data_IF_516116263315
#
_entry.id   IF_516116263315
#
_cell.length_a   1.000
_cell.length_b   1.000
_cell.length_c   1.000
_cell.angle_alpha   90.00
_cell.angle_beta   90.00
_cell.angle_gamma   90.00
#
_symmetry.space_group_name_H-M   'P 1'
#
loop_
_entity.id
_entity.type
_entity.pdbx_description
1 polymer ?
#
# COMPACT_ATOMS: atom_id res chain seq x y z
N UNK A 1 -5.61 -28.35 -24.18
CA UNK A 1 -5.60 -27.42 -23.35
C UNK A 1 -5.57 -28.10 -22.41
N UNK A 2 -4.56 -28.33 -21.99
CA UNK A 2 -4.46 -29.34 -20.46
C UNK A 2 -4.96 -28.99 -18.86
N UNK A 3 -5.66 -29.66 -18.24
CA UNK A 3 -6.01 -28.84 -17.14
C UNK A 3 -5.48 -29.88 -15.69
N UNK A 4 -4.31 -29.21 -15.01
CA UNK A 4 -4.12 -29.34 -13.94
C UNK A 4 -4.71 -29.89 -12.77
N UNK A 5 -4.77 -31.20 -12.37
CA UNK A 5 -5.45 -31.42 -10.86
C UNK A 5 -4.61 -31.20 -9.59
N UNK A 6 -4.74 -30.29 -8.99
CA UNK A 6 -3.62 -30.51 -7.82
C UNK A 6 -3.91 -31.09 -6.08
N UNK A 7 -3.09 -32.39 -6.27
CA UNK A 7 -3.89 -33.25 -5.19
C UNK A 7 -3.21 -32.74 -3.78
N UNK A 8 -3.70 -32.32 -2.59
CA UNK A 8 -3.55 -31.49 -1.52
C UNK A 8 -2.63 -32.32 -0.33
N UNK A 9 -1.72 -33.29 -1.11
CA UNK A 9 -0.37 -34.21 -0.37
C UNK A 9 0.63 -32.59 0.47
N UNK A 10 0.46 -31.30 0.19
CA UNK A 10 0.84 -30.52 0.80
C UNK A 10 0.74 -29.45 1.98
N UNK A 11 -0.41 -30.23 2.74
CA UNK A 11 -0.86 -30.55 4.09
C UNK A 11 0.26 -29.94 5.23
N UNK A 12 1.28 -30.83 4.82
CA UNK A 12 2.27 -31.26 5.91
C UNK A 12 3.46 -30.02 5.93
N UNK A 13 4.06 -29.58 4.72
CA UNK A 13 4.89 -28.49 4.81
C UNK A 13 4.35 -26.93 4.85
N UNK A 14 4.72 -26.47 6.19
CA UNK A 14 4.08 -25.32 6.72
C UNK A 14 4.52 -24.01 5.49
N UNK A 15 3.82 -22.95 5.32
CA UNK A 15 3.73 -21.79 4.35
C UNK A 15 5.47 -21.11 4.46
N UNK A 16 6.26 -21.19 3.51
CA UNK A 16 7.44 -20.59 3.81
C UNK A 16 7.32 -18.83 4.24
N UNK A 17 8.19 -18.61 5.20
CA UNK A 17 8.07 -17.17 5.49
C UNK A 17 7.44 -16.11 4.77
N UNK A 18 8.38 -16.25 3.03
CA UNK A 18 8.24 -15.34 2.19
C UNK A 18 6.52 -15.61 1.56
N UNK A 19 5.81 -16.84 1.51
CA UNK A 19 4.85 -17.07 1.12
C UNK A 19 4.01 -16.16 2.21
N UNK A 20 4.15 -16.56 3.72
CA UNK A 20 3.48 -15.64 4.58
C UNK A 20 3.32 -14.21 4.52
N UNK A 21 4.63 -13.98 4.14
CA UNK A 21 4.52 -11.95 3.64
C UNK A 21 3.41 -11.99 2.81
N UNK A 22 3.65 -12.71 1.71
CA UNK A 22 2.26 -12.34 0.70
C UNK A 22 1.23 -12.50 0.65
N UNK A 23 0.80 -13.68 1.20
CA UNK A 23 -0.03 -13.92 1.83
C UNK A 23 -0.87 -12.96 2.93
N UNK A 24 -0.57 -12.50 3.84
CA UNK A 24 -0.74 -11.53 4.71
C UNK A 24 -1.08 -10.11 4.11
N UNK A 25 -0.65 -9.94 3.11
CA UNK A 25 -0.90 -8.76 2.03
C UNK A 25 -2.09 -8.31 1.37
N UNK A 26 -2.74 -9.59 1.51
CA UNK A 26 -4.06 -9.91 0.32
C UNK A 26 -5.13 -10.95 1.25
N UNK A 27 -4.45 -11.26 2.53
CA UNK A 27 -6.12 -12.55 3.14
C UNK A 27 -7.24 -11.80 3.61
N UNK A 28 -6.73 -10.20 4.09
CA UNK A 28 -7.48 -9.66 5.11
C UNK A 28 -8.18 -8.34 4.57
N UNK A 29 -8.10 -7.90 2.96
CA UNK A 29 -8.49 -6.55 2.65
C UNK A 29 -9.82 -6.53 2.29
N UNK A 30 -10.50 -5.48 2.76
CA UNK A 30 -11.66 -5.16 2.50
C UNK A 30 -11.84 -5.30 0.88
N UNK A 31 -13.22 -5.20 0.65
CA UNK A 31 -13.57 -5.07 -0.57
C UNK A 31 -13.65 -3.75 -1.67
N UNK A 32 -13.68 -3.08 -1.29
CA UNK A 32 -13.50 -1.44 -1.28
C UNK A 32 -11.77 -1.48 -1.79
N UNK A 33 -11.00 -2.30 -1.27
CA UNK A 33 -9.59 -2.02 -1.49
C UNK A 33 -9.25 -3.29 -2.82
N UNK A 34 -10.27 -3.66 -3.49
CA UNK A 34 -9.67 -4.97 -4.40
C UNK A 34 -10.21 -4.26 -5.77
N UNK A 35 -9.02 -4.59 -6.35
CA UNK A 35 -9.46 -4.25 -8.13
C UNK A 35 -9.46 -5.11 -8.97
N UNK A 36 -10.38 -5.26 -9.94
CA UNK A 36 -10.09 -6.50 -10.77
C UNK A 36 -9.25 -5.75 -12.38
N UNK A 37 -8.89 -4.55 -12.59
CA UNK A 37 -7.82 -4.47 -13.32
C UNK A 37 -6.99 -3.27 -12.72
N UNK A 38 -5.59 -3.58 -13.34
CA UNK A 38 -4.70 -2.56 -13.01
C UNK A 38 -4.47 -0.78 -13.74
N UNK A 39 -5.24 -1.38 -14.86
CA UNK A 39 -6.08 0.34 -14.92
C UNK A 39 -6.76 1.15 -14.01
N UNK A 40 -8.06 0.39 -13.91
CA UNK A 40 -8.95 0.86 -12.51
C UNK A 40 -8.17 1.34 -11.50
N UNK A 41 -7.22 0.30 -11.10
CA UNK A 41 -6.61 0.88 -9.90
C UNK A 41 -5.27 2.51 -10.21
N UNK A 42 -4.78 2.25 -11.24
CA UNK A 42 -4.03 3.18 -11.87
C UNK A 42 -5.00 4.60 -11.78
N UNK A 43 -5.89 4.46 -12.36
CA UNK A 43 -6.99 5.38 -12.54
C UNK A 43 -7.27 6.14 -11.35
N UNK A 44 -7.48 5.62 -10.38
CA UNK A 44 -7.67 5.53 -8.84
C UNK A 44 -7.22 6.84 -8.31
N UNK A 45 -6.27 5.54 -8.27
CA UNK A 45 -4.80 6.68 -7.58
C UNK A 45 -3.94 7.72 -8.46
N UNK A 46 -4.07 7.60 -9.97
CA UNK A 46 -3.65 8.96 -10.45
C UNK A 46 -4.57 10.17 -10.07
N UNK A 47 -5.99 9.90 -10.18
CA UNK A 47 -7.14 10.69 -9.66
C UNK A 47 -7.00 11.64 -8.44
N UNK A 48 -6.87 10.62 -7.62
CA UNK A 48 -6.34 10.83 -5.67
C UNK A 48 -5.24 11.45 -5.75
N UNK A 49 -4.31 11.51 -6.92
CA UNK A 49 -2.99 12.49 -7.04
C UNK A 49 -3.15 13.60 -7.52
N UNK A 50 -3.99 13.67 -8.61
CA UNK A 50 -4.45 15.31 -8.93
C UNK A 50 -5.08 16.02 -7.74
N UNK A 51 -5.95 15.50 -6.77
CA UNK A 51 -6.79 16.22 -6.26
C UNK A 51 -5.34 16.69 -4.97
N UNK A 52 -3.99 16.23 -4.44
CA UNK A 52 -3.05 16.43 -3.48
C UNK A 52 -2.75 17.82 -4.10
N UNK A 53 -2.49 18.72 -3.17
CA UNK A 53 -1.80 19.37 -2.49
C UNK A 53 -0.82 19.61 -1.70
N UNK A 54 0.69 20.21 -1.67
CA UNK A 54 1.38 19.77 -0.77
C UNK A 54 2.19 18.82 -1.24
N UNK A 55 2.72 18.21 0.15
CA UNK A 55 4.03 17.34 -0.22
C UNK A 55 5.21 16.77 -1.22
N UNK A 56 5.54 18.23 -1.38
CA UNK A 56 6.91 18.36 -2.24
C UNK A 56 7.60 19.77 -1.63
N UNK A 57 6.60 20.06 -0.34
CA UNK A 57 6.72 21.70 -0.04
C UNK A 57 7.19 21.46 1.47
N UNK A 58 8.56 21.53 2.13
CA UNK A 58 8.54 21.62 3.42
C UNK A 58 7.50 22.95 4.46
N UNK A 59 7.16 21.74 5.68
CA UNK A 59 6.23 23.54 5.88
C UNK A 59 7.08 23.05 7.18
N UNK A 60 7.69 24.74 7.83
CA UNK A 60 8.23 24.79 9.34
C UNK A 60 6.67 24.23 10.57
N UNK A 61 7.17 23.30 11.12
CA UNK A 61 6.31 23.02 13.21
C UNK A 61 5.48 24.20 13.08
N UNK A 62 6.21 25.79 13.58
CA UNK A 62 5.91 26.46 14.02
C UNK A 62 4.67 27.17 13.27
N UNK A 63 4.64 26.82 11.62
CA UNK A 63 3.75 27.17 11.24
C UNK A 63 2.58 26.45 11.01
N UNK A 64 1.94 25.36 12.04
CA UNK A 64 0.87 24.56 12.77
C UNK A 64 0.23 25.02 13.18
N UNK A 65 -0.88 24.94 12.72
CA UNK A 65 -2.21 24.83 14.15
C UNK A 65 -2.97 23.58 14.31
N UNK A 66 -3.23 23.00 15.43
CA UNK A 66 -4.24 21.85 15.66
C UNK A 66 -5.62 22.31 15.96
N UNK A 67 -6.55 22.40 15.49
CA UNK A 67 -8.05 22.95 16.05
C UNK A 67 -8.89 21.54 16.07
N UNK A 68 -10.15 21.92 16.97
CA UNK A 68 -11.17 21.09 16.76
C UNK A 68 -12.46 21.62 16.82
N UNK A 69 -13.11 20.62 16.27
CA UNK A 69 -14.96 21.12 16.30
C UNK A 69 -15.45 19.80 16.99
N UNK A 70 -16.41 20.22 18.24
CA UNK A 70 -16.90 19.23 18.68
C UNK A 70 -18.36 19.33 17.99
N UNK A 71 -18.57 17.96 18.07
CA UNK A 71 -20.14 17.90 17.33
C UNK A 71 -21.48 17.31 18.28
N UNK A 72 -22.03 17.90 18.73
CA UNK A 72 -22.97 16.65 19.49
C UNK A 72 -22.42 17.41 21.34
N UNK A 73 -23.41 16.35 21.96
CA UNK A 73 -23.16 16.54 23.23
C UNK A 73 -22.13 15.48 23.52
N UNK A 74 -21.72 14.79 23.11
CA UNK A 74 -20.69 13.57 23.46
C UNK A 74 -19.64 14.03 23.04
N UNK A 75 -18.36 14.66 24.22
CA UNK A 75 -17.21 15.03 24.36
C UNK A 75 -16.76 13.99 23.09
N UNK A 76 -16.64 12.66 23.03
CA UNK A 76 -15.95 11.39 22.19
C UNK A 76 -16.28 12.16 20.66
N UNK A 77 -17.47 12.90 20.10
CA UNK A 77 -17.49 13.09 19.19
C UNK A 77 -17.07 14.54 18.58
N UNK A 78 -15.83 14.36 17.48
CA UNK A 78 -15.08 15.85 17.19
C UNK A 78 -14.61 15.84 16.39
N UNK A 79 -14.01 16.55 15.50
CA UNK A 79 -13.55 16.26 14.49
C UNK A 79 -11.98 17.08 14.90
N UNK A 80 -11.02 16.57 14.52
CA UNK A 80 -9.69 17.24 14.70
C UNK A 80 -9.13 17.87 12.84
N UNK A 81 -8.66 18.74 13.14
CA UNK A 81 -8.10 19.47 11.93
C UNK A 81 -6.56 20.04 12.37
N UNK A 82 -5.48 19.78 11.04
CA UNK A 82 -4.57 20.20 11.01
C UNK A 82 -4.44 21.60 9.97
N UNK A 83 -4.14 22.39 10.81
CA UNK A 83 -3.73 23.79 10.00
C UNK A 83 -2.54 23.75 9.51
N UNK A 84 -1.84 23.92 8.57
CA UNK A 84 -0.62 24.64 7.74
C UNK A 84 -0.48 25.91 6.95
N UNK A 85 0.66 26.20 6.76
CA UNK A 85 0.58 27.58 5.78
C UNK A 85 2.18 26.59 5.35
N UNK A 86 1.14 26.99 4.24
CA UNK A 86 2.42 26.68 2.80
C UNK A 86 2.96 28.30 2.23
N UNK A 87 4.62 27.92 2.63
CA UNK A 87 5.22 29.59 2.65
C UNK A 87 5.71 30.10 1.17
N UNK A 88 5.18 29.00 0.18
CA UNK A 88 5.13 29.14 -1.06
C UNK A 88 4.28 29.87 -1.65
N UNK A 89 3.15 29.47 -1.40
CA UNK A 89 1.93 29.92 -1.71
C UNK A 89 1.18 31.36 -1.07
N UNK A 90 1.71 31.24 0.77
CA UNK A 90 1.34 32.08 1.50
C UNK A 90 -0.41 31.87 1.63
N UNK A 91 -0.53 30.57 1.72
CA UNK A 91 -2.28 29.86 1.94
C UNK A 91 -2.06 29.22 3.07
N UNK A 92 -3.09 29.48 3.90
CA UNK A 92 -3.44 28.39 5.07
C UNK A 92 -4.60 27.21 4.09
N UNK A 93 -3.66 25.92 4.91
CA UNK A 93 -5.17 24.98 4.06
C UNK A 93 -4.88 24.23 5.54
N UNK A 94 -6.85 23.47 5.85
CA UNK A 94 -7.11 23.20 7.07
C UNK A 94 -7.41 21.81 6.37
N UNK A 95 -7.08 21.00 7.57
CA UNK A 95 -7.23 19.54 6.52
C UNK A 95 -7.60 18.62 7.64
N UNK A 96 -8.56 17.53 7.32
CA UNK A 96 -9.13 16.34 8.50
C UNK A 96 -7.88 15.74 7.80
N UNK A 97 -7.25 14.77 9.36
CA UNK A 97 -6.47 13.70 8.88
C UNK A 97 -6.88 12.66 8.72
N UNK A 98 -6.49 11.75 7.88
CA UNK A 98 -6.85 9.53 7.55
C UNK A 98 -6.78 9.63 8.93
N UNK A 99 -6.77 8.03 9.60
CA UNK A 99 -6.43 7.46 10.64
C UNK A 99 -4.73 7.24 10.62
N UNK A 100 -4.39 7.31 9.35
CA UNK A 100 -2.67 6.94 8.94
C UNK A 100 -1.88 8.60 9.49
N UNK A 101 -2.59 9.54 9.02
CA UNK A 101 -2.12 10.79 9.22
C UNK A 101 -2.17 11.21 10.69
N UNK A 102 -3.85 10.98 10.93
CA UNK A 102 -3.79 10.99 12.69
C UNK A 102 -2.54 10.25 13.62
N UNK A 103 -2.33 9.35 12.96
CA UNK A 103 -0.82 8.73 13.88
C UNK A 103 0.28 8.99 14.12
N UNK A 104 1.04 9.78 12.19
CA UNK A 104 1.69 10.53 12.24
C UNK A 104 1.82 11.86 13.22
N UNK A 105 1.31 12.82 12.62
CA UNK A 105 0.62 14.13 13.63
C UNK A 105 1.09 13.48 15.25
N UNK A 106 0.53 12.51 15.97
CA UNK A 106 0.42 12.41 17.29
C UNK A 106 1.97 12.20 17.33
N UNK A 107 2.33 10.98 16.73
CA UNK A 107 4.38 10.89 16.94
C UNK A 107 4.83 12.15 16.57
N UNK A 108 4.47 13.36 15.71
CA UNK A 108 5.05 14.06 15.89
C UNK A 108 4.83 15.24 16.99
N UNK A 109 3.91 15.06 17.79
CA UNK A 109 3.26 15.93 18.73
C UNK A 109 3.97 14.55 20.45
N UNK A 110 4.92 13.63 19.94
CA UNK A 110 5.55 12.49 21.02
C UNK A 110 4.10 11.82 22.17
N UNK A 111 2.65 12.26 21.20
CA UNK A 111 1.68 11.52 22.17
C UNK A 111 1.17 10.26 21.44
N UNK A 112 0.53 9.47 22.29
CA UNK A 112 0.06 8.32 21.78
C UNK A 112 -1.06 8.13 21.16
N UNK A 113 -1.08 7.81 20.49
CA UNK A 113 -2.45 8.05 19.42
C UNK A 113 -3.52 7.03 19.75
N UNK A 114 -3.25 6.39 20.48
CA UNK A 114 -4.40 5.34 21.15
C UNK A 114 -5.13 6.04 22.36
N UNK A 115 -4.29 6.92 23.23
CA UNK A 115 -4.76 7.36 23.96
C UNK A 115 -5.49 9.01 23.35
N UNK A 116 -4.47 9.79 22.49
CA UNK A 116 -5.57 10.81 21.90
C UNK A 116 -6.89 10.49 21.39
N UNK A 117 -6.77 9.10 21.15
CA UNK A 117 -8.49 9.02 20.50
C UNK A 117 -9.27 8.83 21.75
N UNK A 118 -9.44 8.40 22.69
CA UNK A 118 -9.99 8.45 24.28
C UNK A 118 -10.37 9.56 24.31
N UNK A 119 -10.13 10.79 24.15
CA UNK A 119 -10.03 12.46 25.00
C UNK A 119 -10.87 12.85 23.90
N UNK A 120 -11.80 14.03 24.21
CA UNK A 120 -12.46 14.83 23.66
C UNK A 120 -11.38 15.42 22.26
N UNK A 121 -12.36 15.98 21.38
CA UNK A 121 -11.27 16.34 20.44
C UNK A 121 -10.52 17.86 20.53
N UNK A 122 -11.01 18.51 21.11
CA UNK A 122 -10.71 19.45 21.87
C UNK A 122 -9.05 19.06 22.75
N UNK A 123 -9.86 18.67 23.67
CA UNK A 123 -8.25 17.92 24.84
C UNK A 123 -7.20 17.59 23.62
N UNK A 124 -7.64 16.87 22.40
CA UNK A 124 -7.29 16.18 21.59
C UNK A 124 -5.97 17.14 21.03
N UNK A 125 -6.29 17.62 20.47
CA UNK A 125 -6.04 18.85 19.46
C UNK A 125 -4.94 19.72 20.42
N UNK A 126 -5.26 20.01 21.62
CA UNK A 126 -4.32 20.90 22.35
C UNK A 126 -3.34 19.90 22.84
N UNK A 127 -3.07 18.65 23.15
CA UNK A 127 -2.10 17.97 23.33
C UNK A 127 -1.35 17.60 22.03
N UNK A 128 -1.64 17.41 21.26
CA UNK A 128 -1.04 17.28 20.07
C UNK A 128 -0.51 19.02 19.68
N UNK A 129 -0.84 19.78 19.58
CA UNK A 129 -0.34 21.08 19.24
C UNK A 129 0.80 21.58 20.35
N UNK A 130 0.74 21.37 21.34
CA UNK A 130 1.67 21.30 22.82
C UNK A 130 2.75 20.70 22.21
N UNK A 131 2.81 19.64 22.46
CA UNK A 131 3.26 18.09 21.69
C UNK A 131 4.64 18.79 20.67
N UNK A 132 3.77 19.13 19.35
CA UNK A 132 4.66 19.89 18.24
C UNK A 132 5.23 20.67 18.66
N UNK A 133 4.51 21.85 19.19
CA UNK A 133 5.49 23.18 19.96
C UNK A 133 6.73 23.20 20.81
N UNK A 134 6.61 21.76 21.65
CA UNK A 134 8.05 21.27 22.31
C UNK A 134 8.84 20.45 21.35
N UNK A 135 8.48 20.22 20.30
CA UNK A 135 9.33 19.40 19.26
C UNK A 135 10.43 19.96 18.70
N UNK A 136 11.67 20.46 19.63
CA UNK A 136 12.59 20.97 18.52
C UNK A 136 13.74 20.39 17.86
N UNK A 137 13.65 18.87 17.51
CA UNK A 137 14.21 17.71 16.50
C UNK A 137 13.10 17.63 15.27
N UNK A 138 12.36 18.41 15.24
CA UNK A 138 11.82 18.48 13.46
C UNK A 138 11.03 19.46 13.68
N UNK A 139 11.75 20.26 12.88
CA UNK A 139 11.37 21.55 13.07
C UNK A 139 11.13 22.06 11.16
N UNK A 140 10.84 20.52 10.52
CA UNK A 140 10.28 20.62 8.79
C UNK A 140 9.54 19.15 8.91
N UNK A 141 8.44 19.40 8.24
CA UNK A 141 7.72 18.24 8.22
C UNK A 141 6.99 18.50 6.62
N UNK A 142 6.47 17.41 5.42
CA UNK A 142 6.07 17.68 4.42
C UNK A 142 5.04 16.66 4.44
N UNK A 143 3.50 17.40 4.72
CA UNK A 143 2.14 17.33 4.86
C UNK A 143 1.86 16.81 3.03
N UNK A 144 0.90 15.90 3.23
CA UNK A 144 0.20 15.02 1.77
C UNK A 144 -1.04 15.20 1.86
N UNK A 145 -1.81 16.23 1.14
CA UNK A 145 -3.34 16.36 1.54
C UNK A 145 -4.12 16.68 -0.04
N UNK A 146 -5.24 16.24 0.06
CA UNK A 146 -6.29 16.45 -0.94
C UNK A 146 -6.40 17.59 -0.67
N UNK A 147 -6.55 18.94 -1.07
CA UNK A 147 -7.84 19.70 -0.93
C UNK A 147 -8.45 20.05 -2.52
N UNK A 148 -9.79 20.08 -2.38
CA UNK A 148 -10.36 20.23 -3.36
C UNK A 148 -10.85 21.49 -4.22
N UNK A 149 -10.10 22.08 -5.33
CA UNK A 149 -10.00 23.23 -5.92
C UNK A 149 -10.17 24.58 -5.03
N UNK A 150 -10.99 25.54 -4.80
CA UNK A 150 -10.34 26.52 -3.62
C UNK A 150 -11.06 26.12 -2.66
N UNK A 151 -11.80 25.04 -1.85
CA UNK A 151 -11.93 25.22 -1.08
C UNK A 151 -10.70 25.27 0.31
N UNK A 152 -11.36 25.48 1.14
CA UNK A 152 -10.30 25.88 2.44
C UNK A 152 -9.51 24.52 3.27
N UNK A 153 -10.86 23.35 3.19
CA UNK A 153 -10.77 22.39 3.51
C UNK A 153 -10.62 21.36 2.70
N UNK A 154 -9.52 20.16 3.23
CA UNK A 154 -9.38 18.79 2.60
C UNK A 154 -8.87 17.78 3.77
N UNK A 155 -8.50 16.72 3.21
CA UNK A 155 -8.11 15.39 3.70
C UNK A 155 -6.84 15.17 4.23
N UNK A 156 -6.06 15.43 5.16
CA UNK A 156 -4.61 15.25 4.77
C UNK A 156 -4.93 13.53 5.29
N UNK A 157 -3.29 13.01 4.07
CA UNK A 157 -3.33 11.50 4.05
C UNK A 157 -1.93 11.14 4.72
N UNK A 158 -1.06 11.93 4.90
CA UNK A 158 0.22 11.74 5.45
C UNK A 158 1.15 13.10 6.01
N UNK A 159 1.70 12.71 6.92
CA UNK A 159 2.54 13.94 7.90
C UNK A 159 3.91 13.62 7.38
N UNK A 160 4.80 13.32 6.66
CA UNK A 160 5.81 13.03 6.41
C UNK A 160 7.57 14.25 7.26
N UNK A 161 8.64 13.38 7.20
CA UNK A 161 9.74 13.94 7.63
C UNK A 161 10.08 14.55 6.32
N UNK A 162 11.36 15.74 6.24
CA UNK A 162 11.87 16.40 5.34
C UNK A 162 12.30 15.25 4.19
N UNK A 163 13.27 14.63 4.79
CA UNK A 163 13.82 13.18 3.73
C UNK A 163 13.11 12.62 3.41
N UNK A 164 11.55 12.80 3.67
CA UNK A 164 10.78 11.19 2.62
C UNK A 164 10.79 11.99 1.46
N UNK A 165 11.35 10.75 0.50
CA UNK A 165 11.21 10.62 -0.82
C UNK A 165 9.71 9.67 -1.32
N UNK A 166 9.03 10.41 -1.37
CA UNK A 166 7.53 10.17 -2.34
C UNK A 166 8.10 9.17 -3.34
N UNK A 167 7.81 7.97 -3.27
CA UNK A 167 7.43 6.98 -4.34
C UNK A 167 5.60 6.85 -4.88
N UNK A 168 5.15 7.23 -6.02
CA UNK A 168 3.78 7.49 -5.92
C UNK A 168 3.45 5.99 -6.75
N UNK A 169 2.19 5.84 -5.93
CA UNK A 169 1.33 4.78 -6.05
C UNK A 169 0.82 4.50 -7.90
N UNK A 170 0.82 5.56 -7.98
CA UNK A 170 0.11 5.38 -9.43
C UNK A 170 1.37 5.15 -10.28
N UNK A 171 2.35 5.99 -9.83
CA UNK A 171 3.29 5.82 -10.75
C UNK A 171 4.06 4.18 -11.06
N UNK A 172 4.34 3.64 -9.95
CA UNK A 172 4.55 2.31 -9.63
C UNK A 172 3.36 1.15 -9.80
N UNK A 173 2.48 1.13 -10.35
CA UNK A 173 1.64 0.36 -10.86
C UNK A 173 1.25 0.57 -12.46
N UNK A 174 1.25 1.81 -12.86
CA UNK A 174 2.09 1.82 -14.43
C UNK A 174 2.96 1.63 -14.79
N UNK A 175 4.18 1.89 -14.01
CA UNK A 175 5.45 0.60 -14.77
C UNK A 175 5.62 -0.17 -14.58
N UNK A 176 4.67 -1.11 -13.64
CA UNK A 176 4.28 -2.60 -13.92
C UNK A 176 3.25 -2.31 -14.37
N UNK A 177 2.50 -2.38 -15.44
CA UNK A 177 1.62 -2.51 -16.57
C UNK A 177 2.73 -2.45 -17.64
N UNK A 178 3.54 -1.33 -18.00
CA UNK A 178 4.42 -1.06 -19.18
C UNK A 178 5.14 -2.33 -19.20
N UNK A 179 5.53 -2.47 -17.63
CA UNK A 179 6.60 -3.97 -17.57
C UNK A 179 6.21 -5.15 -18.46
N UNK A 180 4.63 -5.47 -18.22
CA UNK A 180 3.57 -6.86 -18.17
C UNK A 180 3.38 -7.04 -19.48
N UNK A 181 3.32 -5.53 -20.35
CA UNK A 181 2.63 -5.07 -21.45
C UNK A 181 2.68 -5.96 -23.07
N UNK A 182 3.92 -6.87 -22.78
CA UNK A 182 3.99 -7.82 -24.18
C UNK A 182 4.51 -9.34 -23.39
N UNK A 183 4.39 -9.52 -22.28
CA UNK A 183 4.31 -10.80 -21.31
C UNK A 183 3.19 -11.58 -21.06
N UNK A 184 3.43 -12.29 -20.68
CA UNK A 184 1.73 -13.50 -19.75
C UNK A 184 2.01 -13.09 -18.68
N UNK A 185 2.40 -12.46 -18.05
CA UNK A 185 2.27 -12.05 -15.95
C UNK A 185 0.96 -11.22 -16.23
N UNK A 186 -0.13 -11.93 -15.68
CA UNK A 186 -1.17 -11.51 -14.96
C UNK A 186 -1.59 -11.47 -14.02
N UNK A 187 -3.01 -10.92 -13.46
CA UNK A 187 -3.82 -11.54 -12.23
C UNK A 187 -4.05 -13.41 -11.92
N UNK A 188 -3.19 -14.06 -10.77
CA UNK A 188 -3.56 -15.47 -11.29
C UNK A 188 -4.85 -15.96 -11.08
N UNK A 189 -4.79 -17.03 -12.40
CA UNK A 189 -5.95 -18.37 -12.34
C UNK A 189 -6.91 -18.34 -10.77
N UNK A 190 -7.41 -19.10 -11.05
CA UNK A 190 -8.43 -20.06 -9.69
C UNK A 190 -8.65 -21.20 -9.66
N UNK A 191 -8.73 -22.02 -8.76
CA UNK A 191 -9.29 -23.07 -8.53
C UNK A 191 -10.74 -23.07 -8.69
N UNK A 192 -11.18 -23.76 -9.94
CA UNK A 192 -12.83 -24.11 -10.35
C UNK A 192 -13.09 -25.30 -9.07
N UNK A 193 -14.51 -25.56 -9.08
CA UNK A 193 -15.50 -26.04 -8.35
C UNK A 193 -14.86 -27.49 -8.16
N UNK A 194 -14.31 -28.11 -9.15
CA UNK A 194 -13.25 -29.36 -8.62
C UNK A 194 -12.43 -29.29 -8.56
N UNK A 195 -11.86 -28.55 -7.95
CA UNK A 195 -10.31 -28.46 -7.47
C UNK A 195 -9.30 -28.48 -8.46
N UNK A 196 -9.69 -28.32 -9.51
CA UNK A 196 -9.00 -27.73 -10.76
C UNK A 196 -8.37 -26.48 -11.11
N UNK A 197 -7.25 -26.52 -11.16
CA UNK A 197 -6.50 -24.97 -11.24
C UNK A 197 -6.95 -24.41 -12.54
N UNK A 198 -7.26 -23.47 -13.21
CA UNK A 198 -7.43 -22.38 -14.23
C UNK A 198 -7.20 -21.43 -14.43
N UNK A 199 -6.18 -21.22 -15.04
CA UNK A 199 -5.95 -19.83 -15.26
C UNK A 199 -6.55 -18.86 -16.06
N UNK A 200 -7.53 -19.06 -16.91
CA UNK A 200 -8.56 -18.44 -17.59
C UNK A 200 -9.87 -17.92 -16.64
N UNK A 201 -9.77 -18.61 -15.35
CA UNK A 201 -10.80 -17.57 -14.75
C UNK A 201 -10.84 -16.12 -14.46
N UNK A 202 -11.74 -15.57 -14.94
CA UNK A 202 -12.28 -14.36 -14.86
C UNK A 202 -11.61 -13.67 -13.69
N UNK A 203 -11.31 -12.61 -13.48
CA UNK A 203 -10.83 -12.01 -12.38
C UNK A 203 -12.19 -11.33 -11.93
N UNK A 204 -11.99 -11.14 -10.51
CA UNK A 204 -13.33 -10.96 -9.66
C UNK A 204 -12.78 -10.31 -8.31
N UNK A 205 -13.80 -9.31 -7.87
CA UNK A 205 -12.89 -9.02 -6.40
C UNK A 205 -12.75 -10.15 -5.30
N UNK A 206 -13.41 -11.53 -5.52
CA UNK A 206 -12.41 -12.76 -4.78
C UNK A 206 -11.54 -13.27 -5.34
N UNK A 207 -10.97 -13.15 -6.83
CA UNK A 207 -9.91 -14.09 -6.95
C UNK A 207 -8.96 -13.30 -7.70
N UNK A 208 -9.16 -11.47 -7.09
CA UNK A 208 -7.69 -10.37 -7.11
C UNK A 208 -6.90 -10.71 -6.54
N UNK A 209 -5.80 -10.68 -6.97
CA UNK A 209 -4.60 -10.40 -6.41
C UNK A 209 -4.01 -8.75 -6.84
N UNK A 210 -4.67 -7.64 -7.05
CA UNK A 210 -4.12 -6.21 -7.13
C UNK A 210 -5.28 -5.62 -6.00
N UNK A 211 -4.91 -5.29 -4.88
CA UNK A 211 -5.13 -4.21 -4.07
C UNK A 211 -4.30 -2.90 -3.74
N UNK A 212 -5.15 -1.66 -3.43
CA UNK A 212 -5.11 -0.64 -3.19
C UNK A 212 -5.91 0.36 -2.31
N UNK A 213 -5.20 0.66 -1.08
CA UNK A 213 -5.85 1.51 0.15
C UNK A 213 -5.23 2.66 0.12
N UNK A 214 -5.84 3.42 1.53
CA UNK A 214 -5.57 4.75 1.34
C UNK A 214 -3.94 4.83 1.99
N UNK A 215 -3.56 3.63 2.01
CA UNK A 215 -1.93 3.29 3.10
C UNK A 215 -1.07 2.94 1.88
N UNK A 216 -1.50 2.09 1.62
CA UNK A 216 -0.30 1.49 0.60
C UNK A 216 -1.13 0.44 -1.34
N UNK A 217 -0.35 -0.01 -1.94
CA UNK A 217 -0.78 -0.50 -3.13
C UNK A 217 0.36 -1.91 -2.70
N UNK A 218 -0.59 -3.08 -3.12
CA UNK A 218 0.26 -4.38 -3.44
C UNK A 218 -0.84 -5.20 -4.89
N UNK A 219 0.41 -5.44 -5.43
CA UNK A 219 0.03 -5.99 -6.83
C UNK A 219 0.73 -7.34 -6.57
N UNK A 220 0.32 -8.64 -7.33
CA UNK A 220 1.10 -9.62 -7.65
C UNK A 220 0.43 -10.65 -8.62
N UNK A 221 1.57 -10.67 -8.98
CA UNK A 221 0.92 -11.12 -10.77
C UNK A 221 2.05 -12.57 -10.60
N UNK A 222 1.54 -13.52 -11.64
CA UNK A 222 1.95 -14.50 -11.85
C UNK A 222 1.73 -15.15 -13.57
N UNK A 223 3.32 -15.33 -14.14
CA UNK A 223 2.46 -16.26 -15.74
C UNK A 223 2.11 -18.12 -14.97
N UNK A 224 1.10 -17.76 -15.16
CA UNK A 224 0.82 -19.53 -15.08
C UNK A 224 0.40 -19.88 -16.60
N UNK A 225 0.39 -19.17 -17.56
CA UNK A 225 0.03 -20.06 -18.83
C UNK A 225 1.43 -20.84 -19.50
N UNK A 226 2.56 -20.40 -18.52
CA UNK A 226 4.19 -20.98 -19.11
C UNK A 226 4.37 -21.80 -17.82
N UNK A 227 4.05 -22.84 -17.61
CA UNK A 227 4.16 -23.39 -16.07
C UNK A 227 5.87 -24.36 -16.43
N UNK A 228 6.78 -24.11 -15.73
CA UNK A 228 7.92 -25.16 -15.37
C UNK A 228 7.59 -25.96 -14.56
N UNK A 229 8.12 -27.10 -15.38
CA UNK A 229 7.82 -28.85 -15.00
C UNK A 229 9.05 -28.67 -14.06
N UNK A 230 8.75 -29.46 -12.84
CA UNK A 230 9.92 -29.76 -12.10
C UNK A 230 10.64 -31.06 -11.79
N UNK A 231 9.48 -31.86 -11.81
CA UNK A 231 9.48 -33.30 -12.04
C UNK A 231 8.25 -33.40 -11.80
N UNK A 232 7.99 -34.31 -10.91
CA UNK A 232 6.68 -35.50 -10.66
C UNK A 232 6.21 -35.68 -9.32
N UNK A 233 4.82 -35.46 -9.33
CA UNK A 233 4.20 -35.93 -8.27
C UNK A 233 4.31 -37.53 -7.74
N UNK A 234 4.31 -37.41 -6.51
CA UNK A 234 3.58 -39.05 -6.11
C UNK A 234 2.56 -39.91 -6.61
N UNK A 235 1.76 -39.43 -7.47
CA UNK A 235 0.72 -39.68 -8.04
C UNK A 235 1.03 -39.76 -9.73
N UNK A 236 2.08 -39.40 -10.20
CA UNK A 236 2.60 -39.50 -11.00
C UNK A 236 2.18 -38.42 -12.39
N UNK A 237 1.15 -37.36 -11.74
CA UNK A 237 1.27 -36.08 -12.36
C UNK A 237 2.74 -34.82 -12.72
N UNK A 238 2.72 -33.98 -13.52
CA UNK A 238 4.22 -33.18 -13.67
C UNK A 238 3.59 -32.28 -12.70
N UNK A 239 5.02 -32.07 -12.04
CA UNK A 239 5.03 -30.98 -10.47
C UNK A 239 5.41 -29.54 -10.97
N UNK A 240 4.34 -28.88 -11.18
CA UNK A 240 5.09 -27.55 -11.83
C UNK A 240 4.93 -26.13 -10.93
N UNK A 241 5.80 -25.36 -11.45
CA UNK A 241 6.38 -23.94 -10.56
C UNK A 241 5.87 -23.15 -11.90
N UNK A 242 5.01 -22.02 -11.23
CA UNK A 242 5.44 -20.64 -12.10
C UNK A 242 6.00 -19.25 -11.42
N UNK A 243 6.31 -18.85 -12.19
CA UNK A 243 7.08 -17.52 -12.33
C UNK A 243 6.07 -16.75 -11.89
N UNK A 244 6.48 -15.65 -10.47
CA UNK A 244 5.61 -14.57 -9.92
C UNK A 244 6.28 -14.05 -9.59
N UNK A 245 5.98 -12.92 -9.22
CA UNK A 245 6.31 -11.37 -8.90
C UNK A 245 5.49 -10.68 -7.99
N UNK A 246 5.66 -9.86 -6.69
CA UNK A 246 4.95 -8.85 -6.06
C UNK A 246 5.62 -7.73 -6.19
N UNK A 247 4.61 -6.21 -6.27
CA UNK A 247 5.24 -5.31 -5.59
C UNK A 247 4.67 -4.54 -5.01
N UNK A 248 4.73 -3.60 -3.74
CA UNK A 248 4.38 -2.92 -2.76
C UNK A 248 4.80 -1.77 -2.72
N UNK A 249 4.05 -0.59 -2.01
CA UNK A 249 4.40 0.65 -2.40
C UNK A 249 3.75 1.57 -0.93
N UNK A 250 3.58 2.12 -0.84
CA UNK A 250 3.33 3.35 0.50
C UNK A 250 3.75 4.62 -0.36
N UNK A 251 2.77 5.77 -0.54
CA UNK A 251 2.98 7.02 -0.75
C UNK A 251 3.03 7.68 0.45
N UNK A 252 2.53 6.99 1.59
CA UNK A 252 2.26 7.63 2.80
C UNK A 252 3.27 7.55 3.79
N UNK A 253 4.06 6.57 3.69
CA UNK A 253 5.20 5.92 4.45
C UNK A 253 5.09 5.10 5.26
N UNK A 254 3.28 4.02 4.77
CA UNK A 254 3.15 2.93 5.96
C UNK A 254 4.16 1.52 5.33
N UNK A 255 5.07 1.60 4.08
CA UNK A 255 5.93 0.62 3.64
C UNK A 255 6.77 1.37 3.37
N UNK A 256 7.77 0.83 2.87
CA UNK A 256 9.20 0.39 2.25
C UNK A 256 8.39 0.10 0.60
N UNK A 257 9.07 0.49 -0.38
CA UNK A 257 8.72 0.23 -1.82
C UNK A 257 9.60 -1.32 -1.84
N UNK A 258 8.51 -2.65 -2.35
CA UNK A 258 9.43 -3.57 -1.91
C UNK A 258 8.81 -4.49 -3.75
N UNK A 259 9.66 -5.01 -4.28
CA UNK A 259 9.55 -5.73 -5.69
C UNK A 259 10.36 -7.17 -5.27
N UNK A 260 9.76 -8.33 -5.09
CA UNK A 260 9.68 -9.33 -4.64
C UNK A 260 9.39 -10.60 -5.84
N UNK A 261 10.62 -11.73 -6.43
CA UNK A 261 10.32 -12.35 -7.66
C UNK A 261 10.58 -13.91 -7.15
N UNK A 262 9.58 -14.29 -7.34
CA UNK A 262 9.60 -15.86 -7.18
C UNK A 262 8.87 -16.93 -7.96
N UNK A 263 9.39 -18.35 -7.50
CA UNK A 263 8.74 -19.38 -8.13
C UNK A 263 7.69 -19.74 -7.44
N UNK A 264 6.80 -20.66 -7.60
CA UNK A 264 5.35 -20.57 -7.17
C UNK A 264 4.87 -21.99 -7.37
N UNK A 265 4.92 -22.71 -5.97
CA UNK A 265 4.81 -24.30 -6.41
C UNK A 265 3.56 -24.30 -6.09
N UNK A 266 2.54 -24.52 -6.80
CA UNK A 266 1.16 -24.42 -6.48
C UNK A 266 0.48 -23.60 -5.83
N UNK A 267 -0.57 -22.87 -6.18
CA UNK A 267 -1.97 -22.45 -5.53
C UNK A 267 -3.10 -23.05 -4.83
N UNK A 268 -3.48 -22.32 -3.64
CA UNK A 268 -3.99 -23.15 -2.49
C UNK A 268 -5.31 -22.60 -2.77
N UNK A 269 -6.59 -23.32 -2.30
CA UNK A 269 -7.85 -22.84 -2.55
C UNK A 269 -8.20 -21.33 -1.52
N UNK A 270 -7.00 -21.50 -0.61
CA UNK A 270 -7.51 -20.18 0.70
C UNK A 270 -6.41 -19.14 0.17
N UNK A 271 -5.77 -18.58 -1.43
CA UNK A 271 -4.81 -17.63 -1.39
C UNK A 271 -3.04 -18.23 -0.66
N UNK A 272 -3.31 -19.07 -0.06
CA UNK A 272 -1.95 -18.88 0.37
C UNK A 272 -1.12 -19.62 -0.71
N UNK A 273 0.15 -18.93 -0.72
CA UNK A 273 1.43 -19.47 -1.35
C UNK A 273 2.13 -21.04 -0.86
N UNK A 274 1.96 -22.08 -1.97
CA UNK A 274 2.61 -23.13 -1.20
C UNK A 274 4.18 -22.81 -2.02
N UNK A 275 5.28 -23.26 -1.08
CA UNK A 275 6.62 -23.27 -1.81
C UNK A 275 7.15 -22.26 -2.32
N UNK A 276 7.38 -21.57 -2.06
CA UNK A 276 8.24 -20.18 -2.48
C UNK A 276 9.67 -20.76 -2.84
N UNK A 277 10.02 -20.85 -4.15
CA UNK A 277 11.21 -21.48 -3.98
C UNK A 277 12.51 -19.98 -5.17
N UNK A 278 13.31 -19.88 -4.84
CA UNK A 278 14.36 -18.72 -5.00
C UNK A 278 13.82 -17.41 -5.05
N UNK A 279 13.11 -17.09 -4.08
CA UNK A 279 12.73 -15.92 -3.53
C UNK A 279 13.85 -14.46 -3.41
N UNK A 280 13.99 -13.56 -4.19
CA UNK A 280 14.41 -12.21 -4.33
C UNK A 280 13.76 -11.11 -4.27
N UNK A 281 14.55 -10.27 -3.24
CA UNK A 281 13.35 -9.15 -2.45
C UNK A 281 14.32 -7.85 -3.35
N UNK A 282 13.81 -7.29 -3.93
CA UNK A 282 14.45 -5.33 -3.45
C UNK A 282 13.77 -4.58 -2.67
N UNK A 283 14.75 -4.02 -2.39
CA UNK A 283 13.80 -3.07 -0.75
C UNK A 283 14.11 -1.46 -0.86
N UNK A 284 13.71 -0.89 -1.16
CA UNK A 284 13.58 0.42 -1.41
C UNK A 284 13.12 1.25 0.28
N UNK A 285 13.84 1.98 0.53
CA UNK A 285 12.89 3.06 1.90
C UNK A 285 12.78 4.07 1.09
N UNK A 286 11.90 5.08 1.73
CA UNK A 286 11.55 6.61 1.20
C UNK A 286 11.94 7.44 1.53
N UNK A 287 13.37 7.76 1.20
CA UNK A 287 14.51 8.62 1.54
C UNK A 287 14.79 9.80 0.50
N UNK A 288 15.13 10.76 0.29
CA UNK A 288 14.95 11.66 -0.52
C UNK A 288 15.93 11.20 -1.98
N UNK A 289 16.46 10.30 -1.56
CA UNK A 289 17.35 9.41 -2.85
C UNK A 289 16.37 7.80 -3.33
N UNK A 290 15.42 7.98 -2.58
CA UNK A 290 14.20 6.75 -3.16
C UNK A 290 14.05 6.71 -4.76
N UNK A 291 13.75 7.99 -5.64
CA UNK A 291 13.53 7.72 -7.12
C UNK A 291 14.94 6.85 -7.86
N UNK A 292 16.07 7.66 -7.46
CA UNK A 292 17.08 7.69 -7.89
C UNK A 292 17.56 6.18 -7.69
N UNK A 293 17.65 5.42 -6.05
CA UNK A 293 17.25 4.26 -6.48
C UNK A 293 16.71 3.13 -6.80
N UNK A 294 15.17 3.93 -7.10
CA UNK A 294 14.44 3.15 -8.17
C UNK A 294 14.67 2.94 -9.38
N UNK A 295 15.11 3.83 -10.10
CA UNK A 295 16.05 3.44 -11.48
C UNK A 295 17.07 2.86 -11.34
N UNK A 296 17.62 2.72 -10.56
CA UNK A 296 19.15 1.86 -10.41
C UNK A 296 19.03 0.36 -10.06
N UNK A 297 18.19 -0.12 -9.41
CA UNK A 297 18.29 -1.26 -8.91
C UNK A 297 16.58 -2.11 -9.60
N UNK A 298 15.99 -1.24 -10.08
CA UNK A 298 14.27 -2.20 -10.76
C UNK A 298 14.67 -1.96 -12.27
N UNK A 299 15.69 -0.69 -13.04
CA UNK A 299 15.29 -0.95 -14.12
C UNK A 299 16.26 -1.88 -14.98
N UNK A 300 17.01 -2.65 -14.76
CA UNK A 300 17.83 -3.80 -15.11
C UNK A 300 17.02 -4.88 -14.72
N UNK A 301 16.26 -5.57 -13.63
CA UNK A 301 15.75 -6.36 -13.31
C UNK A 301 14.71 -6.90 -14.46
#
# INVERSE_FOLDING_TARGET
>A
METYTYQTDAAAKGISKEGQIVANNWANRPADERFISLTDLIDVKKNKHNLMTGGLVDVKTSNFKVSAEETGTDLKQGKIFIEYKDETTNKWFKTEPTNWAFNQVSSLGKAPSSYLRTLPATLSAENIFWGISQNRNRQFVKPYAAVPGAAAEGTLHAMTGRDYGRIYDYEVATSVKEAIYNTDFKVPGALTGNNTYDPFVPVTAATTTLFASDRDIFLFLVDDLNPIEVGKLKNGDPDLMFRGFYVSNSEVGAKSFRLGTMYLRGICMNRCLWGVENFQEIKINHTKFALDRLRDEVAPA
#
